data_IF_092560757369
#
_entry.id   IF_092560757369
#
_cell.length_a   1.000
_cell.length_b   1.000
_cell.length_c   1.000
_cell.angle_alpha   90.00
_cell.angle_beta   90.00
_cell.angle_gamma   90.00
#
_symmetry.space_group_name_H-M   'P 1'
#
loop_
_entity.id
_entity.type
_entity.pdbx_description
1 polymer ?
#
# COMPACT_ATOMS: atom_id res chain seq x y z
N UNK A 1 -2.19 -19.08 -5.50
CA UNK A 1 -2.21 -17.75 -5.23
C UNK A 1 -1.94 -16.98 -6.52
N UNK A 2 -2.38 -16.10 -7.23
CA UNK A 2 -2.46 -15.43 -8.45
C UNK A 2 -1.14 -14.00 -7.88
N UNK A 3 -0.13 -14.35 -8.80
CA UNK A 3 1.32 -13.60 -8.71
C UNK A 3 0.78 -11.95 -8.24
N UNK A 4 -0.48 -11.33 -9.01
CA UNK A 4 -0.96 -9.99 -8.75
C UNK A 4 -1.31 -9.60 -7.15
N UNK A 5 -1.60 -10.90 -6.64
CA UNK A 5 -2.11 -10.63 -5.16
C UNK A 5 -0.70 -10.45 -4.26
N UNK A 6 0.49 -11.25 -4.65
CA UNK A 6 1.53 -11.11 -3.77
C UNK A 6 2.43 -9.31 -4.09
N UNK A 7 2.40 -9.02 -5.51
CA UNK A 7 2.61 -7.80 -5.66
C UNK A 7 2.31 -6.82 -5.29
N UNK A 8 0.67 -6.70 -5.22
CA UNK A 8 0.23 -5.90 -4.14
C UNK A 8 0.46 -5.52 -2.61
N UNK A 9 0.91 -7.00 -2.23
CA UNK A 9 0.92 -6.98 -0.68
C UNK A 9 2.54 -6.28 -0.53
N UNK A 10 3.63 -6.57 -1.14
CA UNK A 10 4.97 -5.93 -1.25
C UNK A 10 4.61 -4.41 -1.46
N UNK A 11 3.49 -3.76 -2.08
CA UNK A 11 3.49 -2.45 -2.93
C UNK A 11 3.10 -1.35 -1.44
N UNK A 12 1.92 -2.36 -0.64
CA UNK A 12 1.02 -1.92 0.31
C UNK A 12 2.33 -1.69 1.82
N UNK A 13 3.03 -2.95 1.83
CA UNK A 13 3.98 -3.18 2.64
C UNK A 13 5.32 -1.62 2.53
N UNK A 14 5.89 -1.82 1.41
CA UNK A 14 6.31 -0.18 1.13
C UNK A 14 5.64 0.91 1.34
N UNK A 15 4.45 1.24 1.01
CA UNK A 15 3.84 2.07 1.06
C UNK A 15 3.39 2.41 2.48
N UNK A 16 3.54 1.94 3.21
CA UNK A 16 2.40 1.71 4.61
C UNK A 16 3.74 1.42 5.72
N UNK A 17 4.54 0.74 5.43
CA UNK A 17 5.82 0.80 6.72
C UNK A 17 6.51 1.46 6.52
N UNK A 18 7.22 1.84 5.19
CA UNK A 18 8.44 2.42 4.82
C UNK A 18 8.76 3.76 4.51
N UNK A 19 6.78 4.40 3.72
CA UNK A 19 6.67 5.40 3.50
C UNK A 19 7.02 6.17 2.27
N UNK A 20 7.74 4.47 1.26
CA UNK A 20 7.81 5.24 0.40
C UNK A 20 7.17 4.44 -1.36
N UNK A 21 7.54 5.13 -2.42
CA UNK A 21 6.71 4.89 -3.58
C UNK A 21 7.40 3.59 -3.61
N UNK A 22 6.62 2.09 -3.98
CA UNK A 22 7.34 0.79 -4.82
C UNK A 22 7.96 1.49 -6.01
N UNK A 23 7.54 2.20 -6.72
CA UNK A 23 8.12 2.18 -8.15
C UNK A 23 9.44 2.81 -8.29
N UNK A 24 9.64 4.20 -7.68
CA UNK A 24 10.74 4.96 -7.31
C UNK A 24 11.48 5.31 -5.53
N UNK A 25 11.05 4.91 -4.96
CA UNK A 25 11.48 4.99 -3.46
C UNK A 25 11.44 5.83 -2.72
N UNK A 26 10.44 6.90 -3.62
CA UNK A 26 10.56 8.33 -2.82
C UNK A 26 10.04 8.22 -2.00
N UNK A 27 10.04 8.93 -0.77
CA UNK A 27 9.01 9.46 0.53
C UNK A 27 8.07 10.91 0.02
N UNK A 28 7.94 11.35 -1.37
CA UNK A 28 7.13 12.47 -1.88
C UNK A 28 6.02 11.57 -2.27
N UNK A 29 4.66 10.57 -1.08
CA UNK A 29 3.61 9.84 -1.30
C UNK A 29 2.72 10.87 -0.35
N UNK A 30 1.91 10.99 -1.31
CA UNK A 30 0.43 11.61 -0.42
C UNK A 30 -0.67 10.54 -0.14
N UNK A 31 -1.12 10.05 0.64
CA UNK A 31 -1.77 9.56 1.51
C UNK A 31 -3.57 10.21 1.06
N UNK A 32 -4.52 9.40 0.37
CA UNK A 32 -5.89 10.03 0.60
C UNK A 32 -6.86 8.69 0.99
N UNK A 33 -7.43 9.18 2.03
CA UNK A 33 -8.43 8.31 2.56
C UNK A 33 -10.09 8.69 2.13
N UNK A 34 -10.62 8.03 1.39
CA UNK A 34 -12.05 8.07 1.17
C UNK A 34 -13.21 7.26 2.22
N UNK A 35 -13.43 8.17 2.89
CA UNK A 35 -14.07 7.51 4.35
C UNK A 35 -15.10 7.39 3.59
N UNK A 36 -15.90 7.67 2.78
CA UNK A 36 -17.70 6.86 1.59
C UNK A 36 -17.18 5.84 1.28
N UNK A 37 -15.76 4.96 0.78
CA UNK A 37 -15.72 3.92 0.35
C UNK A 37 -14.76 3.10 0.76
N UNK A 38 -14.23 3.47 1.86
CA UNK A 38 -12.97 2.38 3.03
C UNK A 38 -12.01 2.54 1.81
N UNK A 39 -11.97 3.04 1.06
CA UNK A 39 -11.04 3.12 -0.44
C UNK A 39 -9.96 4.09 0.21
N UNK A 40 -8.60 3.99 0.02
CA UNK A 40 -7.00 4.07 0.33
C UNK A 40 -6.59 4.48 -1.10
N UNK A 41 -6.20 5.52 -1.17
CA UNK A 41 -5.67 6.11 -2.84
C UNK A 41 -4.08 6.82 -2.06
N UNK A 42 -2.99 6.03 -3.23
CA UNK A 42 -1.94 6.64 -2.61
C UNK A 42 -1.20 7.38 -4.16
N UNK A 43 -0.63 8.85 -3.76
CA UNK A 43 -0.24 9.33 -5.19
C UNK A 43 1.53 9.78 -4.92
N UNK A 44 2.45 9.51 -5.73
CA UNK A 44 3.83 9.70 -5.48
C UNK A 44 3.82 10.94 -6.71
N UNK A 45 4.28 12.31 -6.12
CA UNK A 45 4.40 12.96 -6.65
C UNK A 45 6.26 13.17 -7.62
N UNK A 46 6.87 12.40 -7.19
CA UNK A 46 8.20 11.97 -8.22
C UNK A 46 7.82 11.79 -9.13
N UNK A 47 7.18 10.23 -9.46
CA UNK A 47 7.08 9.54 -10.52
C UNK A 47 5.84 9.43 -11.17
N UNK A 48 4.65 9.92 -10.49
CA UNK A 48 3.48 10.41 -10.94
C UNK A 48 2.57 8.88 -10.74
N UNK A 49 3.13 7.87 -10.08
CA UNK A 49 3.12 6.41 -9.50
C UNK A 49 1.41 7.06 -8.94
N UNK A 50 0.26 6.01 -9.25
CA UNK A 50 -1.08 6.22 -8.51
C UNK A 50 -1.53 4.68 -8.24
N UNK A 51 -2.21 4.24 -6.96
CA UNK A 51 -2.58 3.01 -7.08
C UNK A 51 -3.92 3.27 -5.69
N UNK A 52 -5.10 2.95 -6.20
CA UNK A 52 -6.01 2.51 -4.77
C UNK A 52 -6.00 1.02 -4.40
N UNK A 53 -6.57 0.91 -3.18
CA UNK A 53 -6.69 -0.34 -2.06
C UNK A 53 -8.11 -0.06 -1.54
N UNK A 54 -8.94 -1.57 -1.70
CA UNK A 54 -10.10 -1.13 -0.65
C UNK A 54 -9.39 -1.71 1.21
N UNK A 55 -10.67 -1.46 2.02
CA UNK A 55 -9.74 -2.19 3.34
C UNK A 55 -9.80 -3.57 3.74
N UNK A 56 -10.32 -4.33 2.25
CA UNK A 56 -9.85 -5.93 2.35
C UNK A 56 -8.67 -5.78 1.93
N UNK A 57 -8.17 -5.47 0.78
CA UNK A 57 -6.97 -5.82 0.79
C UNK A 57 -5.22 -4.98 1.58
N UNK A 58 -6.35 -3.90 2.07
CA UNK A 58 -5.36 -3.69 3.43
C UNK A 58 -5.09 -4.81 4.60
N UNK A 59 -6.06 -4.99 4.96
CA UNK A 59 -6.07 -6.14 5.90
C UNK A 59 -5.31 -7.80 5.48
N UNK A 60 -5.46 -7.29 4.55
CA UNK A 60 -4.82 -8.98 4.06
C UNK A 60 -3.15 -8.86 3.56
N UNK A 61 -3.19 -7.87 3.39
CA UNK A 61 -1.78 -7.37 3.26
C UNK A 61 -1.30 -6.98 4.82
N UNK A 62 -1.56 -6.67 5.50
CA UNK A 62 -1.53 -6.04 6.97
C UNK A 62 -1.13 -7.47 7.71
N UNK A 63 -1.85 -8.38 7.66
CA UNK A 63 -1.99 -9.93 8.33
C UNK A 63 -0.28 -9.97 8.48
N UNK A 64 0.13 -10.28 7.62
CA UNK A 64 1.68 -10.71 7.58
C UNK A 64 3.02 -9.30 7.91
N UNK A 65 2.63 -8.10 8.38
CA UNK A 65 3.52 -7.12 8.20
C UNK A 65 4.22 -7.12 9.97
N UNK A 66 3.56 -8.15 10.69
CA UNK A 66 3.89 -8.27 12.30
C UNK A 66 3.32 -9.54 12.33
N UNK A 67 4.51 -10.85 12.21
CA UNK A 67 4.46 -12.02 12.98
C UNK A 67 4.62 -11.64 14.15
N UNK A 68 3.80 -12.52 14.98
CA UNK A 68 3.67 -12.58 16.76
C UNK A 68 4.83 -13.03 16.71
N UNK A 69 5.30 -12.36 17.87
CA UNK A 69 6.41 -13.27 18.37
C UNK A 69 6.18 -14.16 19.16
N UNK A 70 6.39 -15.01 18.93
CA UNK A 70 5.86 -16.23 20.43
C UNK A 70 7.15 -16.69 20.97
#
# INVERSE_FOLDING_TARGET
MSEHQQEKQEELKSLILMGTCPCCSSNKVKYLEYLTNRTFGFHCFNCGWKSKYNLTELKQASANWFPIQR
#
